data_IF_490279185440
#
_entry.id   IF_490279185440
#
_cell.length_a   1.000
_cell.length_b   1.000
_cell.length_c   1.000
_cell.angle_alpha   90.00
_cell.angle_beta   90.00
_cell.angle_gamma   90.00
#
_symmetry.space_group_name_H-M   'P 1'
#
loop_
_entity.id
_entity.type
_entity.pdbx_description
1 polymer ?
#
# COMPACT_ATOMS: atom_id res chain seq x y z
N UNK A 1 -3.01 -23.15 31.07
CA UNK A 1 -2.20 -22.38 30.52
C UNK A 1 -3.73 -21.10 30.42
N UNK A 2 -2.97 -19.73 30.18
CA UNK A 2 -3.99 -18.80 30.16
C UNK A 2 -4.28 -18.78 29.01
N UNK A 3 -5.49 -18.00 28.37
CA UNK A 3 -6.08 -17.78 27.32
C UNK A 3 -5.20 -16.75 27.11
N UNK A 4 -4.83 -16.52 25.69
CA UNK A 4 -4.31 -15.01 25.27
C UNK A 4 -5.38 -14.44 25.38
N UNK A 5 -5.11 -13.08 26.47
CA UNK A 5 -5.65 -11.95 26.34
C UNK A 5 -6.00 -10.93 25.29
N UNK A 6 -7.37 -10.82 24.53
CA UNK A 6 -7.58 -10.33 23.63
C UNK A 6 -7.72 -9.18 23.32
N UNK A 7 -7.67 -7.73 22.80
CA UNK A 7 -8.45 -6.70 22.89
C UNK A 7 -9.04 -6.07 21.63
N UNK A 8 -10.28 -5.77 22.07
CA UNK A 8 -11.64 -5.76 21.19
C UNK A 8 -11.55 -4.35 20.85
N UNK A 9 -11.78 -4.13 19.02
CA UNK A 9 -11.59 -2.88 18.51
C UNK A 9 -13.00 -3.44 17.67
N UNK A 10 -13.74 -1.64 17.08
CA UNK A 10 -14.93 -1.57 16.61
C UNK A 10 -13.84 -1.36 15.16
N UNK A 11 -14.84 -1.46 14.47
CA UNK A 11 -14.61 -1.20 13.00
C UNK A 11 -15.73 -0.50 12.32
N UNK A 12 -15.07 1.25 11.90
CA UNK A 12 -16.37 1.61 10.93
C UNK A 12 -16.56 2.48 9.73
N UNK A 13 -17.10 2.42 9.19
CA UNK A 13 -16.72 2.93 7.54
C UNK A 13 -17.16 4.28 7.93
N UNK A 14 -16.13 5.29 7.59
CA UNK A 14 -15.87 6.62 7.35
C UNK A 14 -16.21 7.58 6.25
N UNK A 15 -16.23 6.19 5.06
CA UNK A 15 -16.44 6.96 3.81
C UNK A 15 -18.57 6.70 3.39
N UNK A 16 -19.39 6.27 4.60
CA UNK A 16 -20.63 6.55 4.79
C UNK A 16 -21.00 7.49 5.62
N UNK A 17 -21.91 8.22 5.57
CA UNK A 17 -22.87 8.85 6.69
C UNK A 17 -22.96 8.19 7.52
N UNK A 18 -22.49 9.27 8.96
CA UNK A 18 -23.07 8.24 10.21
C UNK A 18 -21.96 7.60 10.51
N UNK A 19 -20.63 7.36 10.13
CA UNK A 19 -19.89 6.16 10.33
C UNK A 19 -19.99 4.99 10.55
N UNK A 20 -21.06 4.62 9.70
CA UNK A 20 -21.71 2.79 10.87
C UNK A 20 -20.69 1.96 11.10
N UNK A 21 -21.06 1.26 12.27
CA UNK A 21 -20.61 0.03 12.59
C UNK A 21 -20.68 -1.35 11.79
N UNK A 22 -19.17 -1.14 11.09
CA UNK A 22 -19.00 -2.76 10.45
C UNK A 22 -18.92 -3.89 10.81
N UNK A 23 -18.10 -3.95 12.27
CA UNK A 23 -17.82 -4.95 12.77
C UNK A 23 -17.00 -4.94 13.93
N UNK A 24 -16.67 -6.03 14.63
CA UNK A 24 -15.35 -6.26 15.78
C UNK A 24 -14.43 -7.02 15.41
N UNK A 25 -13.35 -6.47 15.58
CA UNK A 25 -12.27 -7.17 16.14
C UNK A 25 -11.30 -7.48 17.07
N UNK A 26 -11.20 -9.14 17.30
CA UNK A 26 -10.26 -8.94 18.49
C UNK A 26 -8.96 -9.53 17.69
N UNK A 27 -8.01 -8.89 18.67
CA UNK A 27 -6.53 -8.59 17.87
C UNK A 27 -5.78 -9.49 19.93
N UNK A 28 -4.84 -10.77 19.51
CA UNK A 28 -4.43 -10.85 20.65
C UNK A 28 -3.38 -10.48 20.89
N UNK A 29 -3.36 -9.95 22.26
CA UNK A 29 -2.13 -9.53 22.74
C UNK A 29 -0.73 -10.03 23.06
N UNK A 30 0.57 -10.06 22.81
CA UNK A 30 1.36 -10.57 22.68
C UNK A 30 1.76 -10.41 24.17
N UNK A 31 2.41 -11.55 24.23
CA UNK A 31 3.07 -11.72 25.43
C UNK A 31 4.33 -12.54 25.21
N UNK A 32 5.62 -11.62 24.74
CA UNK A 32 6.52 -11.76 24.75
C UNK A 32 7.04 -12.26 23.27
N UNK A 33 8.88 -12.29 22.97
CA UNK A 33 9.24 -12.15 21.89
C UNK A 33 8.99 -13.19 20.96
N UNK A 34 8.55 -12.91 19.67
CA UNK A 34 8.11 -13.91 18.82
C UNK A 34 8.97 -14.21 17.89
N UNK A 35 9.67 -15.12 17.57
CA UNK A 35 10.84 -15.54 16.42
C UNK A 35 10.08 -16.93 16.05
N UNK A 36 9.72 -16.82 14.54
CA UNK A 36 9.12 -18.70 13.72
C UNK A 36 8.38 -18.35 12.84
N UNK A 37 8.53 -19.24 11.91
CA UNK A 37 7.45 -19.63 11.11
C UNK A 37 6.80 -21.10 11.88
N UNK A 38 5.16 -20.55 10.79
CA UNK A 38 4.13 -21.58 11.08
C UNK A 38 4.77 -23.02 10.65
N UNK A 39 4.45 -24.25 11.04
CA UNK A 39 4.67 -25.81 10.86
C UNK A 39 3.63 -26.47 11.85
N UNK A 40 2.73 -27.09 10.87
CA UNK A 40 2.48 -28.44 10.83
C UNK A 40 1.57 -28.87 11.79
N UNK A 41 0.38 -29.93 11.37
CA UNK A 41 -0.55 -30.39 12.40
C UNK A 41 -0.42 -32.07 13.20
N UNK A 42 0.80 -32.13 13.07
CA UNK A 42 1.33 -33.22 14.87
C UNK A 42 0.95 -31.72 16.18
N UNK A 43 0.63 -31.01 16.16
CA UNK A 43 1.14 -29.50 16.77
C UNK A 43 1.59 -30.24 18.41
N UNK A 44 2.63 -29.90 18.51
CA UNK A 44 2.47 -29.55 20.35
C UNK A 44 2.03 -28.55 20.71
N UNK A 45 2.21 -28.35 22.39
CA UNK A 45 0.68 -27.70 23.08
C UNK A 45 1.30 -25.71 22.52
N UNK A 46 2.47 -25.94 22.52
CA UNK A 46 3.44 -24.55 21.71
C UNK A 46 2.36 -23.99 20.97
N UNK A 47 2.42 -24.73 19.51
CA UNK A 47 1.25 -24.83 17.94
C UNK A 47 0.21 -24.65 18.45
N UNK A 48 -0.68 -25.43 19.28
CA UNK A 48 -1.93 -25.07 19.99
C UNK A 48 -2.18 -23.64 20.37
N UNK A 49 -0.63 -23.12 21.39
CA UNK A 49 -0.99 -21.68 21.56
C UNK A 49 -0.85 -20.72 20.59
N UNK A 50 -0.18 -20.88 19.34
CA UNK A 50 0.33 -20.08 18.29
C UNK A 50 -1.03 -20.10 17.66
N UNK A 51 -2.11 -21.10 17.25
CA UNK A 51 -3.35 -21.24 16.85
C UNK A 51 -4.50 -19.98 17.30
N UNK A 52 -4.46 -19.90 18.83
CA UNK A 52 -4.77 -19.43 19.61
C UNK A 52 -4.85 -17.80 19.56
N UNK A 53 -3.53 -17.46 19.20
CA UNK A 53 -2.66 -16.21 18.94
C UNK A 53 -3.21 -15.69 17.47
N UNK A 54 -4.19 -16.26 16.79
CA UNK A 54 -4.91 -15.45 15.45
C UNK A 54 -6.10 -14.23 16.02
N UNK A 55 -5.91 -13.11 14.75
CA UNK A 55 -7.33 -12.40 15.12
C UNK A 55 -8.62 -13.30 14.55
N UNK A 56 -9.63 -12.85 14.99
CA UNK A 56 -10.97 -12.83 15.27
C UNK A 56 -12.06 -11.69 14.50
N UNK A 57 -12.51 -11.77 13.59
CA UNK A 57 -13.47 -10.92 13.11
C UNK A 57 -14.87 -11.36 13.15
N UNK A 58 -16.20 -10.05 13.33
CA UNK A 58 -17.05 -10.47 13.47
C UNK A 58 -17.69 -9.09 12.32
N UNK A 59 -18.33 -9.50 12.08
CA UNK A 59 -19.59 -8.24 11.41
C UNK A 59 -20.44 -8.16 11.63
N UNK A 60 -21.11 -6.83 11.58
CA UNK A 60 -21.99 -6.60 12.38
C UNK A 60 -23.37 -7.17 11.66
N UNK A 61 -24.48 -7.35 12.39
CA UNK A 61 -25.69 -7.86 11.81
C UNK A 61 -26.37 -7.21 10.60
N UNK A 62 -26.45 -5.73 11.17
CA UNK A 62 -26.63 -5.19 9.94
C UNK A 62 -25.95 -4.42 8.64
N UNK A 63 -24.64 -4.89 8.94
CA UNK A 63 -23.73 -4.67 7.55
C UNK A 63 -23.49 -5.96 7.11
N UNK A 64 -23.76 -7.10 7.66
CA UNK A 64 -24.02 -8.49 7.11
C UNK A 64 -24.73 -7.96 5.88
N UNK A 65 -26.30 -7.74 6.33
CA UNK A 65 -27.70 -7.67 5.37
C UNK A 65 -27.42 -6.60 3.69
N UNK A 66 -26.46 -4.82 4.51
CA UNK A 66 -26.40 -4.38 3.28
C UNK A 66 -24.97 -3.73 2.97
N UNK A 67 -23.86 -4.00 3.98
CA UNK A 67 -22.78 -3.96 3.33
C UNK A 67 -21.86 -4.43 2.16
N UNK A 68 -20.03 -4.32 2.45
CA UNK A 68 -19.72 -4.20 1.40
C UNK A 68 -17.90 -5.88 2.15
N UNK A 69 -17.84 -6.90 1.39
CA UNK A 69 -16.55 -7.69 2.11
C UNK A 69 -15.47 -6.78 2.70
N UNK A 70 -14.80 -6.75 3.45
CA UNK A 70 -13.49 -6.00 3.26
C UNK A 70 -12.33 -6.80 3.04
N UNK A 71 -12.41 -7.38 2.11
CA UNK A 71 -11.56 -8.50 1.58
C UNK A 71 -12.05 -9.56 0.95
N UNK A 72 -11.19 -10.56 -0.10
CA UNK A 72 -11.73 -11.90 -0.23
C UNK A 72 -11.21 -13.07 0.68
N UNK A 73 -10.46 -12.28 1.79
CA UNK A 73 -10.44 -13.11 3.14
C UNK A 73 -11.32 -13.18 4.17
N UNK A 74 -12.30 -12.40 3.57
CA UNK A 74 -13.20 -11.57 5.03
C UNK A 74 -14.60 -11.35 4.02
N UNK A 75 -15.46 -13.37 3.90
CA UNK A 75 -16.28 -12.56 3.08
C UNK A 75 -17.25 -12.51 4.28
N UNK A 76 -18.69 -11.72 3.38
CA UNK A 76 -19.99 -10.77 3.97
C UNK A 76 -20.66 -12.21 4.76
N UNK A 77 -20.51 -12.76 6.16
CA UNK A 77 -20.90 -13.74 6.85
C UNK A 77 -21.33 -13.25 8.33
N UNK A 78 -22.38 -14.09 8.82
CA UNK A 78 -22.62 -14.00 10.19
C UNK A 78 -21.50 -15.03 10.63
N UNK A 79 -20.87 -14.89 11.97
CA UNK A 79 -20.45 -15.60 12.44
C UNK A 79 -18.79 -14.78 13.12
N UNK A 80 -18.13 -15.55 13.39
CA UNK A 80 -16.52 -15.55 13.55
C UNK A 80 -15.95 -15.88 12.76
N UNK A 81 -15.52 -14.74 11.87
CA UNK A 81 -14.05 -15.23 10.87
C UNK A 81 -12.77 -15.08 11.68
N UNK A 82 -11.90 -16.27 10.71
CA UNK A 82 -10.62 -16.08 11.38
C UNK A 82 -9.43 -15.86 10.00
N UNK A 83 -8.34 -15.09 10.13
CA UNK A 83 -7.94 -15.14 8.91
C UNK A 83 -7.31 -16.70 8.59
N UNK A 84 -7.13 -16.23 6.68
CA UNK A 84 -6.88 -17.35 5.93
C UNK A 84 -5.37 -18.40 6.67
N UNK A 85 -5.78 -19.72 6.80
CA UNK A 85 -4.66 -20.30 7.44
C UNK A 85 -3.37 -20.05 6.76
N UNK A 86 -2.18 -20.03 7.72
CA UNK A 86 -0.85 -19.73 7.48
C UNK A 86 -0.95 -18.17 7.79
N UNK A 87 -1.93 -17.27 8.00
CA UNK A 87 -2.30 -15.93 8.50
C UNK A 87 -2.58 -15.86 9.94
N UNK A 88 -2.02 -14.57 10.23
CA UNK A 88 -2.27 -13.98 11.62
C UNK A 88 -3.28 -13.06 12.26
N UNK A 89 -3.33 -12.63 10.77
CA UNK A 89 -4.04 -11.38 10.23
C UNK A 89 -4.88 -11.19 8.93
N UNK A 90 -5.96 -10.17 8.98
CA UNK A 90 -6.95 -10.00 7.73
C UNK A 90 -5.90 -8.93 6.59
N UNK A 91 -6.37 -9.51 5.40
CA UNK A 91 -5.76 -8.38 4.60
C UNK A 91 -6.04 -6.92 4.81
N UNK A 92 -6.84 -6.24 4.30
CA UNK A 92 -7.96 -5.23 5.12
C UNK A 92 -6.72 -4.40 6.38
N UNK A 93 -6.33 -4.80 7.39
CA UNK A 93 -5.53 -5.08 8.25
C UNK A 93 -3.82 -4.86 7.91
N UNK A 94 -3.62 -5.75 7.06
CA UNK A 94 -2.53 -5.85 6.31
C UNK A 94 -2.09 -4.78 5.56
N UNK A 95 -2.75 -4.22 4.87
CA UNK A 95 -2.85 -3.27 3.81
C UNK A 95 -2.40 -1.87 4.77
N UNK A 96 -2.97 -1.78 5.93
CA UNK A 96 -2.82 -0.88 6.73
C UNK A 96 -1.46 -0.97 7.41
N UNK A 97 -1.05 -2.07 7.99
CA UNK A 97 0.18 -2.29 8.65
C UNK A 97 1.86 -1.38 8.40
N UNK A 98 2.09 -0.75 9.51
CA UNK A 98 3.38 -0.18 9.54
C UNK A 98 4.14 -1.50 8.90
N UNK A 99 5.69 -1.08 7.76
CA UNK A 99 6.26 -2.03 7.63
C UNK A 99 7.39 -1.88 8.43
N UNK A 100 8.50 -3.08 9.00
CA UNK A 100 9.22 -3.35 9.35
C UNK A 100 10.25 -2.34 10.00
N UNK A 101 10.69 -1.52 9.05
CA UNK A 101 11.56 -0.48 9.36
C UNK A 101 10.80 0.89 9.78
N UNK A 102 9.57 0.94 9.72
CA UNK A 102 8.92 1.74 10.42
C UNK A 102 8.27 1.43 11.53
N UNK A 103 8.10 -0.04 11.62
CA UNK A 103 7.75 -0.09 12.99
C UNK A 103 8.95 -0.32 14.05
N UNK A 104 9.91 -0.37 13.70
CA UNK A 104 11.21 0.23 14.35
C UNK A 104 11.44 1.68 15.31
N UNK A 105 10.75 2.42 14.39
CA UNK A 105 10.79 3.79 15.04
C UNK A 105 9.67 3.83 15.96
N UNK A 106 8.22 3.37 15.82
CA UNK A 106 7.50 3.19 17.20
C UNK A 106 8.28 2.47 18.35
N UNK A 107 8.81 1.52 18.24
CA UNK A 107 8.94 0.88 19.36
C UNK A 107 10.68 1.31 19.55
N UNK A 108 11.04 2.36 19.12
CA UNK A 108 12.23 3.10 19.91
C UNK A 108 12.63 3.22 21.35
N UNK A 109 13.63 2.62 22.00
CA UNK A 109 13.34 2.95 23.38
C UNK A 109 13.61 4.53 23.93
N UNK A 110 14.27 5.27 22.92
CA UNK A 110 14.48 6.49 23.33
C UNK A 110 13.34 7.59 23.19
N UNK A 111 12.08 7.21 22.77
CA UNK A 111 10.94 7.66 22.54
C UNK A 111 9.61 6.91 22.46
N UNK A 112 9.52 6.07 23.66
CA UNK A 112 8.49 5.27 24.35
C UNK A 112 7.24 5.90 23.63
N UNK A 113 6.60 5.26 22.59
CA UNK A 113 4.78 5.33 22.47
C UNK A 113 3.90 5.32 23.94
N UNK A 114 2.93 6.23 24.54
CA UNK A 114 2.34 6.03 25.62
C UNK A 114 1.30 5.20 25.28
N UNK A 115 0.76 4.65 26.20
CA UNK A 115 -0.29 3.37 25.90
C UNK A 115 0.51 2.11 24.75
N UNK A 116 1.23 2.23 24.25
CA UNK A 116 1.20 0.67 23.32
C UNK A 116 2.02 0.33 24.95
N UNK A 117 1.51 -1.22 24.48
CA UNK A 117 1.87 -2.36 25.89
C UNK A 117 3.07 -2.98 25.16
N UNK A 118 4.23 -3.05 26.35
CA UNK A 118 5.79 -3.78 26.43
C UNK A 118 5.43 -4.72 25.36
N UNK A 119 6.13 -5.15 24.29
CA UNK A 119 6.22 -6.28 23.24
C UNK A 119 5.22 -6.47 22.51
N UNK A 120 4.87 -5.27 22.32
CA UNK A 120 3.67 -4.96 21.05
C UNK A 120 4.24 -5.39 19.90
N UNK A 121 3.77 -6.50 18.98
CA UNK A 121 3.47 -7.12 17.84
C UNK A 121 3.38 -5.76 16.67
N UNK A 122 3.97 -5.92 15.52
CA UNK A 122 3.74 -4.92 14.63
C UNK A 122 2.58 -4.95 13.92
N UNK A 123 1.46 -5.89 13.98
CA UNK A 123 0.03 -5.47 13.87
C UNK A 123 -0.84 -4.92 14.95
N UNK A 124 -0.69 -5.52 15.97
CA UNK A 124 -1.09 -5.18 17.77
C UNK A 124 -0.93 -3.14 17.79
N UNK A 125 0.54 -3.00 17.60
CA UNK A 125 0.85 -1.57 16.87
C UNK A 125 0.07 -0.76 16.16
N UNK A 126 0.32 -1.44 15.05
CA UNK A 126 -0.70 -0.96 13.84
C UNK A 126 -2.42 -0.78 14.09
N UNK A 127 -3.07 -1.62 15.05
CA UNK A 127 -4.22 -1.75 15.56
C UNK A 127 -4.41 -0.50 16.58
N UNK A 128 -3.06 -0.83 17.41
CA UNK A 128 -3.96 0.73 18.33
C UNK A 128 -3.57 2.11 17.54
N UNK A 129 -2.56 2.27 16.49
CA UNK A 129 -2.05 3.60 16.31
C UNK A 129 -3.29 4.00 14.88
N UNK A 130 -4.26 2.93 14.33
CA UNK A 130 -5.01 3.51 13.34
C UNK A 130 -5.92 4.66 13.94
N UNK A 131 -6.70 4.25 14.86
CA UNK A 131 -7.78 4.95 15.58
C UNK A 131 -7.46 7.00 15.79
N UNK A 132 -6.67 6.82 16.02
CA UNK A 132 -5.67 8.34 16.27
C UNK A 132 -5.12 8.79 14.72
N UNK A 133 -5.37 7.82 13.20
CA UNK A 133 -4.92 8.67 12.32
C UNK A 133 -5.65 8.93 11.36
N UNK A 134 -6.17 9.80 11.39
CA UNK A 134 -7.09 10.56 10.32
C UNK A 134 -6.74 10.62 8.92
N UNK A 135 -5.40 10.55 8.39
CA UNK A 135 -4.42 10.19 7.30
C UNK A 135 -4.20 8.93 6.77
N UNK A 136 -4.91 7.52 7.73
CA UNK A 136 -4.46 6.43 7.31
C UNK A 136 -4.94 5.93 6.27
N UNK A 137 -4.27 4.68 5.44
CA UNK A 137 -4.55 4.51 4.05
C UNK A 137 -6.21 4.17 3.95
N UNK A 138 -6.97 4.85 3.23
CA UNK A 138 -8.57 4.10 3.09
C UNK A 138 -9.38 5.44 4.19
N UNK A 139 -10.84 4.49 4.18
CA UNK A 139 -11.66 4.96 4.97
C UNK A 139 -12.14 4.45 5.82
N UNK A 140 -11.39 2.92 6.59
CA UNK A 140 -11.67 2.39 7.80
C UNK A 140 -11.65 2.82 9.27
N UNK A 141 -11.89 3.39 10.26
CA UNK A 141 -11.59 3.66 11.06
C UNK A 141 -11.45 2.30 12.19
N UNK A 142 -10.86 2.08 12.91
CA UNK A 142 -10.39 1.30 14.23
C UNK A 142 -10.39 1.50 15.86
N UNK A 143 -11.50 1.66 16.14
CA UNK A 143 -10.96 2.24 17.45
C UNK A 143 -11.23 0.97 18.73
N UNK A 144 -10.33 1.16 19.89
CA UNK A 144 -10.32 0.36 20.81
C UNK A 144 -11.48 0.23 21.64
N UNK A 145 -12.12 -0.88 22.26
CA UNK A 145 -13.75 -0.75 23.23
C UNK A 145 -13.10 -0.69 24.77
N UNK A 146 -11.73 -1.41 25.02
CA UNK A 146 -11.99 -1.92 26.20
C UNK A 146 -10.34 -1.28 27.04
N UNK A 147 -10.01 -0.27 26.55
CA UNK A 147 -9.09 0.59 27.33
C UNK A 147 -9.27 2.42 25.91
N UNK A 148 -8.68 3.58 27.08
CA UNK A 148 -8.75 4.52 26.55
C UNK A 148 -7.99 4.75 25.36
N UNK A 149 -8.36 4.98 24.51
CA UNK A 149 -7.51 5.89 22.94
C UNK A 149 -6.55 6.21 23.43
N UNK A 150 -5.24 6.14 22.82
CA UNK A 150 -3.88 6.47 22.50
C UNK A 150 -4.18 8.49 22.51
N UNK A 151 -3.42 9.05 23.24
CA UNK A 151 -3.91 10.45 23.14
C UNK A 151 -3.93 11.01 21.69
N UNK A 152 -4.49 11.92 21.43
CA UNK A 152 -5.02 12.61 20.32
C UNK A 152 -3.46 12.66 19.56
N UNK A 153 -3.55 12.46 18.25
CA UNK A 153 -1.93 12.77 17.06
C UNK A 153 -2.08 14.20 16.65
N UNK A 154 -1.16 14.85 16.65
CA UNK A 154 -1.13 16.13 16.03
C UNK A 154 -1.78 15.29 14.62
N UNK A 155 -1.91 16.84 13.79
CA UNK A 155 -2.77 16.75 12.81
C UNK A 155 -1.58 16.38 11.80
N UNK A 156 -2.06 16.19 10.36
CA UNK A 156 -0.84 16.31 9.18
C UNK A 156 -0.70 17.07 9.01
N UNK A 157 0.95 16.81 8.80
CA UNK A 157 2.53 17.52 9.09
C UNK A 157 1.62 19.01 7.93
N UNK A 158 1.93 19.96 7.94
CA UNK A 158 2.34 21.06 7.09
C UNK A 158 3.46 21.12 6.04
N UNK A 159 3.59 21.69 4.73
CA UNK A 159 4.78 21.85 4.24
C UNK A 159 5.77 22.27 4.84
N UNK A 160 5.76 23.63 5.76
CA UNK A 160 6.78 24.46 6.28
C UNK A 160 7.39 23.40 7.45
N UNK A 161 7.14 22.26 7.67
CA UNK A 161 7.34 21.54 8.92
C UNK A 161 8.22 20.36 8.30
N UNK A 162 8.14 20.51 7.11
CA UNK A 162 8.97 18.95 6.27
C UNK A 162 11.02 19.79 6.36
N UNK A 163 11.73 20.27 6.83
CA UNK A 163 12.39 20.83 7.07
C UNK A 163 12.93 19.75 8.17
N UNK A 164 12.61 19.98 8.99
CA UNK A 164 12.98 19.34 10.73
C UNK A 164 11.98 17.64 9.89
N UNK A 165 11.19 17.33 9.01
CA UNK A 165 11.15 15.98 9.46
C UNK A 165 12.31 15.46 8.36
N UNK A 166 12.80 15.68 7.80
CA UNK A 166 14.07 15.84 6.91
C UNK A 166 15.17 15.59 7.56
N UNK A 167 15.54 16.58 8.68
CA UNK A 167 16.36 16.36 9.53
C UNK A 167 16.49 15.23 10.60
N UNK A 168 15.04 15.20 10.97
CA UNK A 168 14.90 13.97 12.08
C UNK A 168 15.01 12.40 11.49
N UNK A 169 14.77 12.42 10.16
CA UNK A 169 14.77 11.16 9.19
C UNK A 169 16.13 10.60 8.68
N UNK A 170 17.09 11.49 8.75
CA UNK A 170 18.71 11.75 8.76
C UNK A 170 19.08 11.48 9.61
N UNK A 171 19.03 12.01 10.88
CA UNK A 171 19.37 12.02 11.89
C UNK A 171 19.44 10.17 12.38
N UNK A 172 18.05 9.92 12.24
CA UNK A 172 17.53 8.21 12.13
C UNK A 172 18.42 7.40 12.01
N UNK A 173 18.21 7.72 10.59
CA UNK A 173 19.21 7.16 9.59
C UNK A 173 21.00 6.72 9.96
N UNK A 174 21.27 8.05 10.43
CA UNK A 174 22.64 7.44 11.34
C UNK A 174 23.37 7.05 12.55
N UNK A 175 21.64 6.87 12.84
CA UNK A 175 21.73 6.39 14.24
C UNK A 175 22.11 7.90 15.43
N UNK A 176 21.34 8.61 15.20
CA UNK A 176 21.83 9.65 15.68
C UNK A 176 20.96 10.67 16.61
N UNK A 177 19.45 9.94 16.25
CA UNK A 177 18.25 10.60 16.74
C UNK A 177 17.94 10.69 18.07
N UNK A 178 17.50 11.68 18.90
CA UNK A 178 17.11 11.41 20.01
C UNK A 178 15.74 11.07 20.34
N UNK A 179 15.18 11.69 21.04
CA UNK A 179 13.81 11.42 21.92
C UNK A 179 12.90 12.19 20.54
N UNK A 180 13.01 13.79 20.75
CA UNK A 180 12.36 14.62 20.07
C UNK A 180 12.52 14.43 18.36
N UNK A 181 13.69 14.02 17.71
CA UNK A 181 13.70 13.54 16.36
C UNK A 181 13.20 12.26 16.24
N UNK A 182 12.47 11.08 16.97
CA UNK A 182 12.15 10.17 17.03
C UNK A 182 10.37 10.25 17.01
N UNK A 183 10.25 10.77 17.83
CA UNK A 183 8.82 11.77 18.33
C UNK A 183 7.90 12.22 17.19
N UNK A 184 9.20 13.12 16.67
CA UNK A 184 8.61 13.78 15.42
C UNK A 184 8.03 12.80 13.96
N UNK A 185 9.12 12.04 14.03
CA UNK A 185 9.07 10.72 12.74
C UNK A 185 7.67 9.71 13.25
N UNK A 186 7.56 9.53 14.72
CA UNK A 186 6.14 8.97 14.93
C UNK A 186 5.14 9.48 14.90
N UNK A 187 4.84 10.73 14.93
CA UNK A 187 4.20 12.04 14.63
C UNK A 187 3.78 12.35 12.70
N UNK A 188 4.87 12.02 12.18
CA UNK A 188 4.50 12.37 10.49
C UNK A 188 4.58 11.59 9.62
N UNK A 189 4.46 9.94 10.19
CA UNK A 189 4.70 8.51 9.93
C UNK A 189 3.53 8.01 9.18
N UNK A 190 2.66 7.84 8.27
CA UNK A 190 1.32 7.86 7.82
C UNK A 190 1.05 6.31 6.92
N UNK A 191 1.97 6.19 5.95
CA UNK A 191 1.30 5.87 5.37
C UNK A 191 2.13 4.03 4.98
N UNK A 192 1.61 2.68 5.06
CA UNK A 192 2.46 2.16 4.66
C UNK A 192 3.37 1.87 3.63
N UNK A 193 4.37 1.40 3.67
CA UNK A 193 5.32 1.31 2.93
C UNK A 193 7.03 1.16 3.64
N UNK A 194 8.02 0.64 2.79
CA UNK A 194 9.37 0.11 3.07
C UNK A 194 10.04 1.19 3.22
N UNK A 195 9.90 2.28 2.99
CA UNK A 195 10.08 3.73 3.12
C UNK A 195 9.57 4.23 3.57
N UNK A 196 10.18 5.19 4.78
CA UNK A 196 8.95 6.25 5.61
C UNK A 196 8.29 7.09 4.69
N UNK A 197 6.93 7.08 4.55
CA UNK A 197 5.94 8.26 3.85
C UNK A 197 5.22 9.33 5.20
N UNK A 198 5.72 10.49 4.66
CA UNK A 198 4.67 11.11 5.17
C UNK A 198 3.29 11.97 4.85
N UNK A 199 2.48 12.19 5.56
CA UNK A 199 0.95 12.91 4.75
C UNK A 199 1.96 14.66 5.22
N UNK A 200 1.43 15.47 4.58
CA UNK A 200 1.88 16.59 4.79
C UNK A 200 0.36 17.53 3.51
N UNK A 201 -0.04 18.43 4.24
CA UNK A 201 -1.16 19.37 3.88
C UNK A 201 -0.26 20.25 3.38
N UNK A 202 -0.88 20.51 1.69
CA UNK A 202 0.08 21.19 1.18
C UNK A 202 -1.31 21.75 -0.22
N UNK A 203 -1.34 23.41 -0.54
CA UNK A 203 -2.54 23.80 -1.48
C UNK A 203 -3.59 22.96 -0.53
N UNK A 204 -3.94 23.31 0.47
CA UNK A 204 -5.40 22.49 1.21
C UNK A 204 -6.25 21.03 0.96
N UNK A 205 -4.90 20.18 0.84
CA UNK A 205 -5.03 18.63 0.28
C UNK A 205 -3.69 18.15 0.81
N UNK A 206 -4.43 16.72 1.78
CA UNK A 206 -3.30 15.78 2.28
C UNK A 206 -2.57 15.12 1.08
N UNK A 207 -0.87 15.41 0.60
CA UNK A 207 -0.09 14.82 -0.06
C UNK A 207 0.30 13.72 0.56
N UNK A 208 1.22 12.86 -0.11
CA UNK A 208 2.40 12.29 0.57
C UNK A 208 3.77 12.75 0.19
N UNK A 209 4.60 12.86 1.14
CA UNK A 209 5.73 13.58 0.80
C UNK A 209 6.91 12.37 1.45
N UNK A 210 7.78 12.11 -0.37
CA UNK A 210 8.42 10.92 -0.12
C UNK A 210 10.21 11.63 -0.24
N UNK A 211 10.51 11.38 1.16
CA UNK A 211 12.26 12.06 1.10
C UNK A 211 13.12 10.85 0.56
N UNK A 212 14.62 11.33 0.07
CA UNK A 212 15.68 10.48 -0.09
C UNK A 212 16.08 9.66 0.94
N UNK A 213 16.41 8.78 0.82
CA UNK A 213 17.55 7.81 1.81
C UNK A 213 18.48 8.19 1.54
N UNK A 214 19.56 8.38 2.52
CA UNK A 214 20.89 8.05 2.48
C UNK A 214 21.55 7.44 1.98
N UNK A 215 21.09 5.95 2.13
CA UNK A 215 20.92 4.53 2.36
C UNK A 215 20.82 4.13 0.64
N UNK A 216 19.93 5.07 -0.07
CA UNK A 216 19.36 4.98 -1.39
C UNK A 216 20.69 4.94 -2.31
N UNK A 217 20.85 4.02 -3.64
CA UNK A 217 22.07 4.41 -4.35
C UNK A 217 21.84 5.44 -5.09
N UNK A 218 20.52 5.90 -5.28
CA UNK A 218 19.60 6.82 -6.42
C UNK A 218 19.08 7.95 -5.42
N UNK A 219 18.38 9.17 -6.28
CA UNK A 219 18.00 9.86 -5.97
C UNK A 219 16.81 9.31 -6.70
N UNK A 220 15.38 8.62 -5.12
CA UNK A 220 14.67 7.13 -5.60
C UNK A 220 12.72 8.84 -5.69
N UNK A 221 12.92 9.73 -5.24
CA UNK A 221 11.94 10.93 -5.33
C UNK A 221 12.01 10.96 -6.78
N UNK A 222 13.03 11.29 -7.18
CA UNK A 222 12.96 11.74 -8.78
C UNK A 222 12.74 10.96 -9.48
N UNK A 223 13.45 9.73 -9.42
CA UNK A 223 13.11 8.66 -10.61
C UNK A 223 11.59 8.14 -10.01
N UNK A 224 10.93 7.97 -8.86
CA UNK A 224 10.23 7.90 -8.72
C UNK A 224 8.65 8.79 -9.30
N UNK A 225 8.70 9.98 -9.64
CA UNK A 225 8.59 11.06 -10.20
C UNK A 225 8.45 11.17 -11.49
N UNK A 226 9.92 10.74 -12.18
CA UNK A 226 9.83 10.65 -13.67
C UNK A 226 9.20 9.31 -14.21
N UNK A 227 9.00 8.56 -13.48
CA UNK A 227 8.14 7.23 -13.54
C UNK A 227 7.14 7.51 -13.99
N UNK A 228 6.14 8.51 -13.23
CA UNK A 228 5.09 8.82 -12.89
C UNK A 228 5.02 9.23 -14.07
N UNK A 229 5.26 10.51 -14.14
CA UNK A 229 5.34 11.67 -15.59
C UNK A 229 5.56 10.40 -16.98
N UNK A 230 6.58 9.39 -17.75
CA UNK A 230 6.52 8.47 -18.19
C UNK A 230 5.31 7.87 -18.66
N UNK A 231 4.84 7.51 -17.29
CA UNK A 231 3.41 6.42 -17.22
C UNK A 231 2.40 7.46 -17.68
N UNK A 232 2.28 8.58 -17.68
CA UNK A 232 1.30 9.81 -17.86
C UNK A 232 1.43 10.13 -19.27
N UNK A 233 2.77 10.06 -19.83
CA UNK A 233 2.57 10.09 -21.64
C UNK A 233 2.47 9.05 -22.20
N UNK A 234 2.19 7.90 -21.57
CA UNK A 234 2.08 6.49 -22.12
C UNK A 234 0.66 6.37 -21.65
N UNK A 235 -0.33 7.22 -21.72
CA UNK A 235 -1.77 7.04 -21.65
C UNK A 235 -1.97 6.29 -20.19
N UNK A 236 -1.32 6.03 -19.03
CA UNK A 236 -1.75 5.56 -18.05
C UNK A 236 -2.06 6.96 -16.75
N UNK A 237 -3.57 6.48 -16.02
CA UNK A 237 -3.76 7.26 -14.97
C UNK A 237 -2.89 7.48 -13.98
N UNK A 238 -2.39 8.53 -13.59
CA UNK A 238 -1.77 8.22 -12.23
C UNK A 238 -2.06 9.50 -11.50
N UNK A 239 -1.73 9.38 -10.25
CA UNK A 239 -2.34 10.47 -9.01
C UNK A 239 -0.93 11.77 -9.46
N UNK A 240 -1.47 12.66 -9.23
CA UNK A 240 -0.97 14.24 -9.58
C UNK A 240 0.10 14.28 -8.62
N UNK A 241 1.75 14.84 -9.02
CA UNK A 241 3.08 14.45 -8.91
C UNK A 241 3.73 15.97 -8.84
N UNK A 242 4.61 16.19 -7.37
CA UNK A 242 5.05 17.68 -8.00
C UNK A 242 6.49 17.07 -7.10
N UNK A 243 7.90 17.48 -7.67
CA UNK A 243 8.80 17.63 -7.26
C UNK A 243 9.02 18.72 -6.55
N UNK A 244 9.88 18.74 -5.30
CA UNK A 244 10.47 20.14 -4.81
C UNK A 244 11.64 19.77 -4.60
N UNK A 245 12.73 20.96 -4.07
CA UNK A 245 13.90 20.57 -3.99
C UNK A 245 14.39 21.62 -2.07
N UNK A 246 14.40 20.69 -1.48
CA UNK A 246 14.25 21.30 -0.09
C UNK A 246 15.41 21.26 0.47
N UNK A 247 16.53 21.52 1.16
CA UNK A 247 17.32 21.27 2.13
C UNK A 247 18.76 20.33 1.21
N UNK A 248 18.49 20.59 -0.05
CA UNK A 248 19.32 20.35 -1.07
C UNK A 248 19.05 18.33 -1.68
N UNK A 249 18.09 18.60 -1.64
CA UNK A 249 17.16 17.15 -1.47
C UNK A 249 16.37 17.36 -2.17
N UNK A 250 15.45 16.28 -3.56
CA UNK A 250 14.51 16.36 -4.38
C UNK A 250 13.40 15.22 -2.73
N UNK A 251 12.13 16.02 -3.06
CA UNK A 251 11.35 15.29 -2.28
C UNK A 251 9.80 15.26 -3.31
N UNK A 252 9.51 14.01 -3.29
CA UNK A 252 8.21 13.80 -4.20
C UNK A 252 7.14 14.19 -3.46
N UNK A 253 5.93 14.73 -3.55
CA UNK A 253 4.80 15.11 -3.37
C UNK A 253 4.03 14.07 -4.57
N UNK A 254 2.93 13.53 -3.92
CA UNK A 254 1.93 12.68 -5.06
C UNK A 254 0.35 12.91 -4.17
N UNK A 255 -0.37 13.32 -4.60
CA UNK A 255 -1.61 13.35 -4.41
C UNK A 255 -2.33 11.95 -3.60
N UNK A 256 -2.86 11.97 -2.93
CA UNK A 256 -3.26 10.61 -2.20
C UNK A 256 -4.35 9.90 -2.88
N UNK A 257 -4.13 8.81 -3.37
CA UNK A 257 -5.28 8.17 -4.61
C UNK A 257 -6.61 7.49 -3.20
N UNK A 258 -6.39 7.44 -2.22
CA UNK A 258 -7.62 7.09 -1.32
C UNK A 258 -8.41 8.30 -0.50
N UNK A 259 -8.48 9.41 -1.73
CA UNK A 259 -9.18 10.50 -1.35
C UNK A 259 -9.82 11.53 -2.33
N UNK A 260 -11.05 11.60 -1.97
CA UNK A 260 -12.04 11.80 -3.33
C UNK A 260 -11.29 13.67 -3.22
N UNK A 261 -10.99 14.02 -4.67
CA UNK A 261 -10.24 15.13 -4.72
C UNK A 261 -11.67 16.45 -4.80
N UNK A 262 -11.20 17.02 -4.01
CA UNK A 262 -12.32 18.42 -4.40
C UNK A 262 -12.92 18.21 -5.32
N UNK A 263 -14.47 18.35 -5.45
CA UNK A 263 -15.51 18.51 -6.63
C UNK A 263 -16.03 20.26 -6.21
N UNK A 264 -16.61 21.16 -6.58
CA UNK A 264 -17.55 22.29 -6.15
C UNK A 264 -18.58 22.11 -4.86
N UNK A 265 -18.80 20.59 -5.28
CA UNK A 265 -19.96 20.58 -4.24
C UNK A 265 -19.46 19.72 -2.60
N UNK A 266 -18.25 18.88 -2.90
CA UNK A 266 -17.64 18.07 -1.66
C UNK A 266 -16.20 18.43 -0.80
N UNK A 267 -16.78 18.13 0.08
CA UNK A 267 -15.37 18.86 1.01
C UNK A 267 -13.94 17.94 0.41
N UNK A 268 -13.39 18.62 0.04
CA UNK A 268 -11.55 18.32 -0.06
C UNK A 268 -11.64 17.09 0.62
N UNK A 269 -10.89 16.25 0.38
CA UNK A 269 -9.85 15.37 1.07
C UNK A 269 -11.32 13.98 2.09
N UNK A 270 -12.61 13.80 1.34
CA UNK A 270 -13.54 13.08 1.47
C UNK A 270 -12.15 11.11 1.55
N UNK A 271 -12.66 10.68 2.84
CA UNK A 271 -11.43 8.89 2.32
C UNK A 271 -12.54 8.03 1.22
N UNK A 272 -11.67 7.25 0.90
CA UNK A 272 -12.61 6.49 -0.09
C UNK A 272 -12.19 4.88 1.05
N UNK A 273 -12.91 4.02 0.86
CA UNK A 273 -12.95 2.22 0.81
C UNK A 273 -12.09 2.01 -0.12
N UNK A 274 -10.78 1.48 0.01
CA UNK A 274 -9.64 1.48 -0.52
C UNK A 274 -8.86 0.06 0.11
N UNK A 275 -8.88 -0.69 -0.52
CA UNK A 275 -8.15 -2.20 -0.54
C UNK A 275 -6.95 -1.98 -1.15
N UNK A 276 -6.12 -3.17 -1.56
CA UNK A 276 -5.19 -3.76 -2.20
C UNK A 276 -5.33 -4.49 -2.82
N UNK A 277 -4.88 -5.08 -4.31
CA UNK A 277 -4.56 -5.95 -4.58
C UNK A 277 -4.78 -7.66 -4.45
N UNK A 278 -3.73 -7.29 -3.07
CA UNK A 278 -3.32 -8.34 -2.13
C UNK A 278 -4.46 -8.88 -1.74
N UNK A 279 -5.06 -7.98 -1.21
CA UNK A 279 -6.30 -8.08 -0.03
C UNK A 279 -7.26 -8.70 -1.01
N UNK A 280 -7.81 -8.08 -2.10
CA UNK A 280 -9.22 -8.33 -2.96
C UNK A 280 -9.17 -9.72 -3.68
N UNK A 281 -7.81 -9.69 -4.14
CA UNK A 281 -7.32 -11.13 -5.32
C UNK A 281 -7.14 -12.55 -3.67
N UNK A 282 -6.97 -12.12 -2.38
CA UNK A 282 -7.06 -13.51 -1.45
C UNK A 282 -8.07 -14.34 -1.08
N UNK A 283 -8.18 -15.28 -2.01
CA UNK A 283 -9.10 -16.33 -2.23
C UNK A 283 -8.53 -17.10 -1.07
N UNK A 284 -9.57 -17.75 -0.42
CA UNK A 284 -9.15 -19.09 0.93
C UNK A 284 -9.84 -19.71 0.46
N UNK A 285 -8.43 -20.84 0.84
CA UNK A 285 -9.03 -22.07 0.14
C UNK A 285 -8.20 -23.24 -0.88
N UNK A 286 -7.49 -23.38 -1.03
CA UNK A 286 -6.59 -24.19 -2.06
C UNK A 286 -5.38 -24.95 -0.80
N UNK A 287 -5.77 -26.10 -1.10
CA UNK A 287 -4.34 -27.16 -0.45
C UNK A 287 -2.90 -26.97 -0.91
N UNK A 288 -3.27 -26.01 -2.62
CA UNK A 288 -1.65 -25.51 -3.07
C UNK A 288 -1.95 -24.24 -3.48
N UNK A 289 -1.99 -22.93 -3.04
CA UNK A 289 -2.55 -21.85 -3.43
C UNK A 289 -1.27 -21.23 -4.61
N UNK A 290 -1.48 -21.43 -5.68
CA UNK A 290 -1.53 -20.70 -6.69
C UNK A 290 -1.38 -18.78 -6.04
N UNK A 291 -0.08 -18.41 -6.27
CA UNK A 291 -0.23 -17.29 -5.75
C UNK A 291 -0.79 -16.25 -6.97
N UNK A 292 -1.86 -15.56 -6.56
CA UNK A 292 -2.42 -14.44 -7.51
C UNK A 292 -1.37 -13.79 -8.14
N UNK A 293 -1.51 -13.91 -9.28
CA UNK A 293 -1.04 -12.65 -10.60
C UNK A 293 -2.31 -11.67 -11.20
N UNK A 294 -1.58 -11.05 -12.46
CA UNK A 294 -2.60 -9.89 -12.99
C UNK A 294 -3.59 -10.49 -13.11
N UNK A 295 -4.32 -11.42 -13.97
CA UNK A 295 -5.32 -12.01 -14.12
C UNK A 295 -6.30 -12.14 -12.86
N UNK A 296 -5.98 -12.48 -11.73
CA UNK A 296 -6.73 -12.36 -10.60
C UNK A 296 -7.13 -10.67 -9.99
N UNK A 297 -6.29 -9.79 -10.51
CA UNK A 297 -6.46 -8.36 -10.20
C UNK A 297 -7.37 -8.08 -11.59
N UNK A 298 -7.43 -9.25 -12.83
CA UNK A 298 -8.54 -8.57 -13.57
C UNK A 298 -9.96 -8.74 -13.19
N UNK A 299 -9.62 -10.52 -12.62
CA UNK A 299 -11.06 -10.78 -12.24
C UNK A 299 -11.77 -9.96 -11.30
N UNK A 300 -11.05 -9.32 -10.60
CA UNK A 300 -11.77 -8.35 -9.39
C UNK A 300 -12.62 -7.19 -10.02
N UNK A 301 -11.91 -6.95 -11.76
CA UNK A 301 -12.55 -5.77 -11.85
C UNK A 301 -13.81 -6.11 -13.30
N UNK A 302 -13.72 -7.48 -13.62
CA UNK A 302 -14.62 -8.36 -14.54
C UNK A 302 -15.69 -8.78 -13.80
N UNK A 303 -15.71 -9.13 -11.77
CA UNK A 303 -16.67 -9.57 -11.55
C UNK A 303 -17.53 -9.22 -10.74
N UNK A 304 -16.83 -7.52 -9.91
CA UNK A 304 -17.48 -6.63 -9.01
C UNK A 304 -16.92 -5.02 -9.38
N UNK A 305 -16.12 -4.81 -10.47
CA UNK A 305 -15.94 -3.70 -11.23
C UNK A 305 -17.20 -2.57 -11.58
N UNK A 306 -16.81 -1.29 -10.91
CA UNK A 306 -18.22 -0.25 -11.53
C UNK A 306 -17.93 0.12 -13.09
N UNK A 307 -16.90 -0.22 -13.50
CA UNK A 307 -16.52 0.90 -15.00
C UNK A 307 -15.33 -0.56 -15.51
N UNK A 308 -15.57 -1.78 -15.63
CA UNK A 308 -14.27 -2.46 -16.41
C UNK A 308 -14.02 -1.99 -17.77
N UNK A 309 -14.66 -1.69 -18.02
CA UNK A 309 -14.30 -0.99 -19.46
C UNK A 309 -13.16 -0.12 -20.02
N UNK A 310 -13.45 1.08 -18.69
CA UNK A 310 -11.97 1.61 -18.90
C UNK A 310 -11.17 1.33 -17.74
N UNK A 311 -11.52 0.42 -16.73
CA UNK A 311 -10.45 -0.04 -15.83
C UNK A 311 -9.23 -0.92 -16.12
N UNK A 312 -9.90 -2.07 -16.96
CA UNK A 312 -9.38 -3.14 -17.49
C UNK A 312 -8.25 -2.93 -18.56
N UNK A 313 -8.63 -1.55 -19.42
CA UNK A 313 -7.74 -1.05 -20.58
C UNK A 313 -6.43 -1.07 -19.86
N UNK A 314 -6.50 0.10 -18.72
CA UNK A 314 -5.66 0.80 -17.69
C UNK A 314 -5.19 0.02 -17.26
N UNK A 315 -5.48 -1.47 -16.72
CA UNK A 315 -4.63 -2.20 -16.22
C UNK A 315 -3.63 -2.59 -16.84
N UNK A 316 -3.83 -3.16 -18.42
CA UNK A 316 -3.26 -3.73 -19.28
C UNK A 316 -2.01 -2.90 -19.55
N UNK A 317 -1.99 -1.41 -19.87
CA UNK A 317 -1.38 -0.54 -19.62
C UNK A 317 -0.55 -0.30 -18.29
N UNK A 318 -0.70 -0.05 -17.37
CA UNK A 318 1.02 -0.75 -16.46
C UNK A 318 1.26 -1.74 -16.49
N UNK A 319 0.90 -2.94 -17.02
CA UNK A 319 1.17 -4.32 -17.04
C UNK A 319 2.30 -3.94 -18.06
N UNK A 320 1.66 -3.72 -19.37
CA UNK A 320 2.59 -3.20 -20.11
C UNK A 320 4.00 -2.62 -20.03
N UNK A 321 3.74 -1.56 -19.28
CA UNK A 321 4.48 -0.33 -18.97
C UNK A 321 5.33 -0.88 -18.19
N UNK A 322 5.10 -1.65 -16.73
CA UNK A 322 5.94 -2.34 -15.86
C UNK A 322 7.01 -2.99 -16.74
N UNK A 323 6.89 -4.26 -17.94
CA UNK A 323 7.41 -5.02 -18.45
C UNK A 323 8.20 -4.11 -19.68
N UNK A 324 7.83 -2.96 -19.74
CA UNK A 324 8.79 -2.47 -20.99
C UNK A 324 10.41 -1.65 -19.52
N UNK A 325 9.96 -1.48 -19.02
CA UNK A 325 10.54 -0.62 -17.50
C UNK A 325 11.24 -2.03 -16.99
N UNK A 326 11.53 -2.78 -17.06
CA UNK A 326 12.12 -3.92 -15.95
C UNK A 326 11.43 -5.50 -15.36
N UNK A 327 10.22 -4.74 -15.44
CA UNK A 327 9.10 -5.60 -14.37
C UNK A 327 9.15 -5.37 -13.11
N UNK A 328 10.24 -4.25 -12.40
CA UNK A 328 11.17 -4.26 -11.35
C UNK A 328 10.09 -4.09 -9.84
N UNK A 329 10.25 -5.10 -9.33
CA UNK A 329 9.30 -4.92 -8.04
C UNK A 329 8.26 -4.92 -7.77
N UNK A 330 7.23 -5.33 -9.00
CA UNK A 330 5.59 -5.22 -9.07
C UNK A 330 5.14 -6.08 -8.08
N UNK A 331 4.23 -5.72 -7.22
CA UNK A 331 3.28 -6.71 -5.99
C UNK A 331 2.04 -6.23 -6.15
N UNK A 332 0.88 -6.94 -5.60
CA UNK A 332 -0.21 -7.03 -5.50
C UNK A 332 -0.57 -5.86 -4.66
N UNK A 333 0.18 -5.52 -3.86
CA UNK A 333 -0.37 -4.61 -2.40
C UNK A 333 0.23 -2.64 -3.07
N UNK A 334 0.64 -2.73 -4.40
CA UNK A 334 1.14 -1.42 -5.21
C UNK A 334 -0.36 -1.67 -5.93
N UNK A 335 -1.17 -2.25 -6.34
CA UNK A 335 -2.77 -2.24 -7.25
C UNK A 335 -3.72 -1.90 -6.03
N UNK A 336 -4.21 -0.69 -6.09
CA UNK A 336 -5.08 0.02 -4.94
C UNK A 336 -6.27 -0.49 -5.89
N UNK A 337 -7.50 -0.50 -5.29
CA UNK A 337 -8.56 -0.33 -5.34
C UNK A 337 -9.43 0.19 -4.79
N UNK A 338 -10.61 1.07 -5.27
CA UNK A 338 -11.13 1.83 -4.52
C UNK A 338 -12.70 1.60 -4.26
N UNK A 339 -13.20 1.88 -3.66
CA UNK A 339 -14.89 1.52 -4.04
C UNK A 339 -15.95 2.48 -4.15
N UNK A 340 -16.34 2.19 -5.09
CA UNK A 340 -17.72 3.69 -5.19
C UNK A 340 -18.94 2.24 -5.42
N UNK A 341 -20.20 2.87 -5.14
CA UNK A 341 -21.69 2.74 -4.89
C UNK A 341 -21.51 1.36 -6.21
N UNK A 342 -21.19 1.25 -7.20
CA UNK A 342 -21.55 0.43 -8.34
C UNK A 342 -20.39 -0.54 -8.24
N UNK A 343 -19.51 -0.62 -7.66
CA UNK A 343 -18.42 -1.73 -7.30
C UNK A 343 -16.81 -1.21 -7.28
N UNK A 344 -15.87 -1.89 -7.59
CA UNK A 344 -14.66 -1.34 -7.78
C UNK A 344 -14.32 -0.43 -8.50
N UNK A 345 -13.15 0.85 -8.43
CA UNK A 345 -12.38 0.76 -9.42
C UNK A 345 -11.07 1.10 -8.84
N UNK A 346 -10.48 0.30 -10.53
CA UNK A 346 -9.06 0.50 -10.48
C UNK A 346 -8.20 2.24 -10.00
N UNK A 347 -7.71 2.31 -8.54
CA UNK A 347 -7.17 3.78 -8.62
C UNK A 347 -6.00 3.83 -9.70
N UNK A 348 -5.68 5.14 -9.55
CA UNK A 348 -4.89 5.97 -10.33
C UNK A 348 -3.66 5.44 -9.91
N UNK A 349 -2.32 5.42 -10.60
CA UNK A 349 -1.19 4.78 -10.32
C UNK A 349 -0.49 5.70 -9.36
N UNK A 350 0.20 5.19 -8.16
CA UNK A 350 0.94 6.43 -7.16
C UNK A 350 2.06 6.10 -7.14
N UNK A 351 2.19 4.68 -7.42
CA UNK A 351 3.95 4.17 -7.12
C UNK A 351 3.85 3.30 -7.95
N UNK A 352 4.47 4.13 -9.03
CA UNK A 352 5.32 3.48 -10.25
C UNK A 352 7.23 3.23 -10.25
N UNK A 353 8.28 2.66 -9.74
CA UNK A 353 9.74 2.47 -9.47
C UNK A 353 10.33 1.85 -10.56
N UNK A 354 10.96 2.67 -10.91
CA UNK A 354 12.14 2.18 -12.05
C UNK A 354 13.25 1.32 -10.78
N UNK A 355 13.63 0.18 -10.37
CA UNK A 355 14.40 -0.49 -10.29
C UNK A 355 15.25 -1.81 -10.74
N UNK A 356 16.62 -0.76 -11.31
CA UNK A 356 17.31 -2.11 -11.71
C UNK A 356 17.70 -3.52 -10.47
N UNK A 357 17.53 -3.15 -9.38
CA UNK A 357 18.05 -4.53 -8.33
C UNK A 357 17.11 -5.25 -8.26
N UNK A 358 15.71 -4.92 -9.06
CA UNK A 358 14.48 -5.57 -8.86
C UNK A 358 14.05 -6.12 -10.44
N UNK A 359 14.62 -5.98 -10.92
CA UNK A 359 15.01 -6.88 -12.84
C UNK A 359 14.62 -8.50 -12.27
N UNK A 360 13.35 -8.67 -13.15
CA UNK A 360 12.68 -9.70 -13.19
C UNK A 360 11.57 -10.32 -11.82
N UNK A 361 11.53 -9.36 -11.28
CA UNK A 361 10.93 -10.26 -9.67
C UNK A 361 9.34 -9.34 -9.70
N UNK A 362 9.03 -8.81 -10.79
CA UNK A 362 7.75 -8.49 -10.71
C UNK A 362 6.75 -9.79 -10.88
N UNK A 363 5.31 -9.11 -10.80
CA UNK A 363 4.10 -10.24 -10.63
C UNK A 363 4.10 -11.43 -12.03
N UNK A 364 3.71 -12.57 -11.97
CA UNK A 364 3.10 -13.09 -12.87
C UNK A 364 2.00 -12.81 -13.89
N UNK A 365 1.76 -13.25 -14.73
CA UNK A 365 0.23 -12.93 -15.40
C UNK A 365 -1.05 -14.26 -14.13
N UNK A 366 -0.40 -15.31 -14.43
CA UNK A 366 -1.74 -16.39 -13.82
C UNK A 366 -0.94 -16.69 -12.62
N UNK A 367 -0.55 -15.97 -11.64
CA UNK A 367 0.30 -17.18 -10.70
C UNK A 367 1.57 -18.04 -10.74
N UNK A 368 1.79 -18.33 -11.77
CA UNK A 368 2.65 -19.60 -12.90
C UNK A 368 3.66 -19.19 -13.39
N UNK A 369 3.00 -18.33 -14.42
CA UNK A 369 3.97 -17.89 -15.83
C UNK A 369 4.60 -16.59 -15.63
N UNK A 370 5.81 -16.23 -15.33
CA UNK A 370 6.45 -15.07 -15.66
C UNK A 370 6.55 -14.90 -17.09
N UNK A 371 6.21 -13.71 -17.22
CA UNK A 371 6.47 -12.85 -18.74
C UNK A 371 7.79 -12.28 -19.27
N UNK A 372 8.32 -12.72 -19.81
CA UNK A 372 10.27 -12.50 -20.18
C UNK A 372 10.21 -11.03 -20.79
N UNK A 373 9.21 -10.39 -21.41
CA UNK A 373 9.13 -9.09 -22.21
C UNK A 373 7.54 -8.88 -22.27
N UNK A 374 7.06 -7.61 -23.04
CA UNK A 374 6.39 -7.21 -22.75
C UNK A 374 5.46 -7.63 -24.60
N UNK A 375 5.52 -8.35 -24.98
CA UNK A 375 5.49 -8.89 -26.14
C UNK A 375 4.71 -10.13 -25.62
N UNK A 376 5.21 -10.95 -24.88
CA UNK A 376 4.54 -12.27 -23.89
C UNK A 376 3.23 -11.73 -23.39
N UNK A 377 2.59 -10.51 -22.86
CA UNK A 377 1.62 -9.89 -22.48
C UNK A 377 0.65 -10.14 -23.54
N UNK A 378 0.63 -9.70 -24.75
CA UNK A 378 -0.55 -9.53 -25.73
C UNK A 378 -1.41 -10.52 -26.21
N UNK A 379 -1.02 -12.46 -25.79
CA UNK A 379 -1.72 -13.06 -25.90
C UNK A 379 -2.92 -12.98 -24.48
N UNK A 380 -2.69 -12.23 -23.62
CA UNK A 380 -3.60 -11.80 -22.22
C UNK A 380 -4.54 -10.63 -22.39
N UNK A 381 -4.62 -10.21 -23.40
CA UNK A 381 -4.92 -8.63 -24.12
C UNK A 381 -6.43 -8.71 -24.14
N UNK A 382 -6.90 -9.98 -24.48
CA UNK A 382 -8.20 -10.09 -24.33
C UNK A 382 -9.00 -10.21 -22.96
N UNK A 383 -8.16 -10.36 -21.67
CA UNK A 383 -8.70 -10.54 -20.36
C UNK A 383 -8.97 -9.08 -19.61
N UNK A 384 -8.31 -7.72 -20.53
CA UNK A 384 -8.48 -6.72 -20.08
C UNK A 384 -9.96 -5.95 -21.54
N UNK A 385 -9.60 -6.70 -21.50
CA UNK A 385 -10.96 -6.23 -23.15
C UNK A 385 -10.62 -5.62 -24.39
N UNK A 386 -9.25 -5.62 -24.78
CA UNK A 386 -8.29 -5.52 -25.63
C UNK A 386 -8.77 -6.32 -26.83
N UNK A 387 -8.37 -6.01 -28.10
CA UNK A 387 -7.97 -6.94 -28.89
C UNK A 387 -6.61 -6.79 -29.25
N UNK A 388 -5.60 -8.03 -29.78
CA UNK A 388 -3.96 -8.24 -30.24
C UNK A 388 -3.72 -7.14 -31.01
N UNK A 389 -4.46 -6.53 -31.67
CA UNK A 389 -4.56 -5.03 -32.65
C UNK A 389 -4.08 -4.20 -31.98
N UNK A 390 -4.88 -3.84 -30.46
CA UNK A 390 -4.96 -2.65 -29.95
C UNK A 390 -3.71 -2.90 -29.25
N UNK A 391 -3.29 -4.05 -27.91
CA UNK A 391 -2.02 -4.63 -27.40
C UNK A 391 -0.80 -4.18 -28.23
N UNK A 392 -0.72 -4.66 -29.13
CA UNK A 392 0.34 -4.15 -30.40
C UNK A 392 0.28 -2.95 -30.50
N UNK A 393 -0.62 -1.72 -30.74
CA UNK A 393 -0.39 -0.41 -31.46
C UNK A 393 -0.28 0.13 -29.57
N UNK A 394 -0.42 -0.33 -28.67
CA UNK A 394 -0.17 0.33 -26.97
C UNK A 394 1.21 0.13 -27.06
N UNK A 395 1.48 -1.15 -27.15
CA UNK A 395 2.94 -1.52 -26.87
C UNK A 395 4.10 -0.66 -27.93
N UNK A 396 3.63 -0.27 -29.06
CA UNK A 396 4.58 0.52 -30.05
C UNK A 396 4.53 1.55 -29.85
N UNK A 397 3.58 2.57 -28.94
CA UNK A 397 3.00 3.67 -28.76
C UNK A 397 4.06 3.67 -27.83
N UNK A 398 4.25 2.98 -26.29
CA UNK A 398 4.78 3.15 -25.16
C UNK A 398 6.14 3.10 -25.56
N UNK A 399 6.93 2.33 -26.33
CA UNK A 399 8.09 2.11 -26.54
C UNK A 399 8.65 3.32 -27.14
N UNK A 400 8.02 3.84 -27.78
CA UNK A 400 8.24 5.05 -28.86
C UNK A 400 8.52 6.11 -27.83
N UNK A 401 7.41 6.53 -26.66
CA UNK A 401 7.51 7.07 -25.57
C UNK A 401 8.84 6.68 -24.25
N UNK A 402 9.01 6.08 -24.23
CA UNK A 402 10.04 5.32 -23.31
C UNK A 402 11.55 5.47 -23.75
N UNK A 403 11.80 5.58 -25.01
CA UNK A 403 13.25 5.30 -25.89
C UNK A 403 13.49 6.70 -25.82
N UNK A 404 12.76 7.88 -25.14
CA UNK A 404 13.29 9.21 -24.90
C UNK A 404 13.90 9.02 -23.45
N UNK A 405 13.57 7.98 -22.73
CA UNK A 405 13.70 8.10 -21.10
C UNK A 405 14.91 8.95 -20.72
N UNK A 406 16.21 9.12 -21.42
CA UNK A 406 17.53 9.09 -20.79
C UNK A 406 17.00 10.97 -21.26
N UNK A 407 16.64 11.85 -22.52
CA UNK A 407 16.53 12.96 -22.40
C UNK A 407 14.90 13.34 -21.07
N UNK A 408 14.40 12.68 -20.74
CA UNK A 408 13.64 13.43 -19.56
C UNK A 408 14.13 13.22 -18.09
N UNK A 409 14.96 12.32 -18.14
CA UNK A 409 15.99 12.20 -16.73
C UNK A 409 17.22 13.86 -16.87
N UNK A 410 17.78 13.54 -17.88
CA UNK A 410 18.30 15.39 -18.57
C UNK A 410 17.50 16.41 -18.30
N UNK A 411 16.55 16.31 -18.49
CA UNK A 411 15.36 17.76 -18.31
C UNK A 411 14.61 17.74 -16.89
N UNK A 412 15.17 16.50 -16.11
CA UNK A 412 14.68 16.47 -14.90
C UNK A 412 16.32 16.74 -13.82
N UNK A 413 17.15 16.85 -14.72
CA UNK A 413 18.31 17.08 -13.94
C UNK A 413 19.01 16.16 -12.66
N UNK A 414 18.79 14.24 -13.65
CA UNK A 414 19.43 13.52 -13.01
C UNK A 414 21.14 13.32 -12.98
N UNK A 415 21.23 13.00 -12.30
CA UNK A 415 23.34 12.66 -11.59
C UNK A 415 23.06 11.73 -13.28
N UNK A 416 23.95 12.18 -13.77
CA UNK A 416 24.76 11.02 -14.71
C UNK A 416 24.62 9.79 -13.91
N UNK A 417 25.52 9.41 -13.24
CA UNK A 417 25.84 7.86 -12.68
C UNK A 417 24.21 7.22 -12.06
N UNK A 418 23.69 7.98 -12.09
CA UNK A 418 22.10 7.64 -11.81
C UNK A 418 21.30 7.10 -13.19
N UNK A 419 21.54 7.71 -14.46
CA UNK A 419 21.10 7.56 -15.92
C UNK A 419 22.12 6.32 -15.97
N UNK A 420 23.16 6.15 -15.57
CA UNK A 420 23.96 4.51 -16.56
C UNK A 420 23.55 3.59 -15.33
N UNK A 421 23.19 3.86 -14.18
CA UNK A 421 22.46 2.61 -13.47
C UNK A 421 21.09 2.40 -13.79
N UNK A 422 20.39 3.50 -14.42
CA UNK A 422 19.40 3.08 -15.15
C UNK A 422 19.41 2.23 -16.16
N UNK A 423 19.95 2.71 -16.95
CA UNK A 423 20.52 2.35 -18.23
C UNK A 423 19.96 0.58 -18.51
N UNK A 424 19.94 0.10 -17.95
CA UNK A 424 20.00 -1.81 -18.34
C UNK A 424 18.39 -2.06 -17.87
N UNK A 425 17.28 -1.06 -17.49
CA UNK A 425 16.21 -1.28 -17.41
C UNK A 425 15.31 -0.99 -19.13
N UNK A 426 16.07 -0.45 -19.58
CA UNK A 426 15.57 0.07 -20.77
C UNK A 426 16.05 -0.78 -22.36
N UNK A 427 17.49 -0.82 -22.15
CA UNK A 427 18.16 -1.60 -22.89
C UNK A 427 17.85 -2.71 -23.17
N UNK A 428 17.51 -3.46 -21.95
CA UNK A 428 16.65 -4.66 -22.17
C UNK A 428 15.28 -4.84 -22.84
N UNK A 429 14.99 -4.07 -22.53
CA UNK A 429 12.87 -4.13 -22.54
C UNK A 429 12.53 -3.12 -23.37
N UNK A 430 13.40 -2.30 -24.08
CA UNK A 430 12.55 -1.03 -24.89
C UNK A 430 13.25 -2.25 -26.58
#
# INVERSE_FOLDING_TARGET
MRSPSLRLYEIRARWLPGDPLVGRLAVPLSTGPRSGTLQDPGASPAQAARAAAVMRFQYDGDWVESGVPLGADLPLEHGVLRPRLGKSAFGFLEDRAISAPVFSIFNDPAAPLSGLPEGAGRLETTALLLPHRTDSLGALSVTPVDVDPLPERPRVKRQSELPELIYAYHAMERGKAGSDEVSLLQNGLTLPGRRPVFTVERHREAQTARLRSMLDPIDRPLWMHMALVAAKRCGIRTVETDLEHEMGENILFTRRADRRGAKADAPADKPLLTLTGATLAARQESPRPVPPGYLALADILNGGGAAPKEDLPQMWRRIAFQLLTGGAGDSLNRWQFHREPLGWRLSPAHTLEWNPSALGRGLTMDGRRRLSCADDAIPYARYFGLTVSDAKGILMEMRRILSGWEGLAEEFGADPRDIAYMAPLFEENL
#
